data_IF_791710487420
#
_entry.id   IF_791710487420
#
_cell.length_a   1.000
_cell.length_b   1.000
_cell.length_c   1.000
_cell.angle_alpha   90.00
_cell.angle_beta   90.00
_cell.angle_gamma   90.00
#
_symmetry.space_group_name_H-M   'P 1'
#
loop_
_entity.id
_entity.type
_entity.pdbx_description
1 polymer ?
#
# COMPACT_ATOMS: atom_id res chain seq x y z
N UNK A 1 12.00 -8.09 36.15
CA UNK A 1 13.42 -7.88 34.69
C UNK A 1 12.71 -7.48 33.74
N UNK A 2 11.85 -6.28 33.57
CA UNK A 2 10.47 -5.99 32.30
C UNK A 2 10.38 -4.84 32.33
N UNK A 3 11.35 -3.46 32.18
CA UNK A 3 11.21 -2.50 32.20
C UNK A 3 11.98 -1.79 31.17
N UNK A 4 12.96 -2.62 30.74
CA UNK A 4 13.99 -2.32 29.29
C UNK A 4 13.29 -2.71 27.91
N UNK A 5 11.82 -3.42 27.93
CA UNK A 5 11.44 -3.53 26.79
C UNK A 5 10.22 -2.52 26.41
N UNK A 6 10.31 -1.87 27.03
CA UNK A 6 8.97 -0.86 27.00
C UNK A 6 9.39 0.10 26.29
N UNK A 7 10.88 0.96 26.87
CA UNK A 7 11.29 1.98 26.41
C UNK A 7 11.66 1.72 24.34
N UNK A 8 11.80 1.03 23.96
CA UNK A 8 12.00 0.99 22.60
C UNK A 8 10.85 1.01 21.59
N UNK A 9 9.61 0.72 22.00
CA UNK A 9 8.82 0.80 21.14
C UNK A 9 8.20 2.27 21.33
N UNK A 10 8.42 3.20 22.16
CA UNK A 10 7.45 4.44 22.37
C UNK A 10 8.90 5.36 21.38
N UNK A 11 9.70 4.78 21.26
CA UNK A 11 11.12 5.75 20.31
C UNK A 11 11.08 5.31 19.06
N UNK A 12 9.89 4.61 18.51
CA UNK A 12 9.76 4.59 17.05
C UNK A 12 8.98 5.96 16.48
N UNK A 13 7.78 6.67 17.71
CA UNK A 13 7.07 7.56 17.21
C UNK A 13 7.74 8.78 16.35
N UNK A 14 8.98 9.18 17.05
CA UNK A 14 9.62 10.60 17.19
C UNK A 14 11.19 10.30 16.34
N UNK A 15 10.99 9.48 15.45
CA UNK A 15 12.56 9.66 14.55
C UNK A 15 11.92 10.05 12.75
N UNK A 16 10.72 10.62 12.62
CA UNK A 16 10.12 10.82 11.54
C UNK A 16 10.39 12.32 10.75
N UNK A 17 11.57 13.13 11.62
CA UNK A 17 11.48 14.46 10.79
C UNK A 17 12.87 14.55 10.62
N UNK A 18 12.84 15.32 9.48
CA UNK A 18 13.76 15.77 8.52
C UNK A 18 14.90 15.37 8.22
N UNK A 19 14.85 15.04 6.66
CA UNK A 19 16.06 15.12 6.07
C UNK A 19 15.92 15.06 4.49
N UNK A 20 16.62 15.97 3.83
CA UNK A 20 16.44 15.96 2.47
C UNK A 20 17.70 14.64 1.61
N UNK A 21 16.73 13.63 0.98
CA UNK A 21 16.24 12.69 0.22
C UNK A 21 15.93 11.39 1.30
N UNK A 22 14.69 12.22 0.70
CA UNK A 22 13.72 11.09 1.77
C UNK A 22 14.33 9.34 1.48
N UNK A 23 14.45 8.73 2.53
CA UNK A 23 14.64 7.14 2.02
C UNK A 23 13.72 6.69 1.76
N UNK A 24 13.21 5.52 2.03
CA UNK A 24 12.49 4.66 1.67
C UNK A 24 11.96 4.35 2.80
N UNK A 25 10.56 4.42 3.27
CA UNK A 25 10.33 4.17 4.99
C UNK A 25 10.24 2.93 4.77
N UNK A 26 9.76 1.99 3.95
CA UNK A 26 9.74 -0.23 4.10
C UNK A 26 11.49 -0.25 4.49
N UNK A 27 12.63 0.83 3.48
CA UNK A 27 13.60 0.21 3.84
C UNK A 27 13.89 0.72 5.57
N UNK A 28 13.63 2.06 6.07
CA UNK A 28 13.95 2.19 6.84
C UNK A 28 13.52 1.14 8.52
N UNK A 29 11.82 0.95 8.05
CA UNK A 29 11.24 -0.05 9.09
C UNK A 29 12.27 -1.50 8.44
N UNK A 30 12.15 -1.86 7.48
CA UNK A 30 12.53 -3.42 7.54
C UNK A 30 14.52 -3.47 8.25
N UNK A 31 15.25 -2.35 8.59
CA UNK A 31 16.20 -2.03 9.13
C UNK A 31 15.76 -2.28 10.49
N UNK A 32 15.13 -1.83 10.97
CA UNK A 32 14.87 -1.08 12.49
C UNK A 32 13.99 -3.00 12.89
N UNK A 33 13.72 -3.64 11.91
CA UNK A 33 12.86 -4.76 12.20
C UNK A 33 13.75 -5.64 12.01
N UNK A 34 14.79 -5.83 11.76
CA UNK A 34 16.26 -6.95 11.34
C UNK A 34 16.62 -7.77 12.57
N UNK A 35 16.55 -7.37 13.68
CA UNK A 35 16.51 -8.15 14.95
C UNK A 35 15.24 -8.91 15.41
N UNK A 36 13.47 -8.81 14.28
CA UNK A 36 12.54 -9.62 14.88
C UNK A 36 12.72 -10.75 14.36
N UNK A 37 12.47 -12.08 14.66
CA UNK A 37 12.45 -13.74 13.69
C UNK A 37 11.29 -13.29 13.16
N UNK A 38 10.33 -12.69 12.98
CA UNK A 38 9.34 -12.54 12.06
C UNK A 38 8.27 -10.79 12.03
N UNK A 39 8.26 -10.80 11.04
CA UNK A 39 7.59 -9.26 10.56
C UNK A 39 6.84 -9.49 9.34
N UNK A 40 5.68 -8.70 9.25
CA UNK A 40 4.78 -7.99 7.98
C UNK A 40 5.16 -6.36 7.48
N UNK A 41 5.37 -5.96 7.05
CA UNK A 41 4.93 -4.53 6.76
C UNK A 41 3.91 -4.20 5.42
N UNK A 42 2.66 -3.69 5.83
CA UNK A 42 1.85 -3.78 4.90
C UNK A 42 1.44 -2.22 4.33
N UNK A 43 1.13 -2.09 3.27
CA UNK A 43 0.33 -0.57 3.27
C UNK A 43 -0.82 -0.32 3.11
N UNK A 44 -0.87 0.24 4.54
CA UNK A 44 -2.26 0.45 4.95
C UNK A 44 -3.42 1.06 4.21
N UNK A 45 -2.68 2.58 3.97
CA UNK A 45 -3.65 3.55 3.25
C UNK A 45 -2.28 4.47 2.52
N UNK A 46 -2.87 5.13 1.40
CA UNK A 46 -2.18 6.18 1.01
C UNK A 46 -3.28 7.49 0.46
N UNK A 47 -2.54 8.85 0.52
CA UNK A 47 -3.55 9.62 0.17
C UNK A 47 -2.59 10.58 -0.79
N UNK A 48 -2.92 11.66 -1.54
CA UNK A 48 -2.67 12.51 -2.32
C UNK A 48 -3.35 14.28 -1.92
N UNK A 49 -1.89 14.79 -1.61
CA UNK A 49 -2.93 16.28 -1.27
C UNK A 49 -2.43 17.35 -1.49
N UNK A 50 -3.28 18.27 -2.29
CA UNK A 50 -2.91 19.53 -3.15
C UNK A 50 -3.19 19.65 -4.32
N UNK A 51 -3.57 20.25 -4.95
CA UNK A 51 -3.79 20.50 -5.91
C UNK A 51 -2.64 20.83 -7.41
N UNK A 52 -1.91 21.96 -6.87
CA UNK A 52 -0.82 22.61 -7.49
C UNK A 52 0.49 22.29 -7.15
N UNK A 53 0.72 21.64 -5.63
CA UNK A 53 2.25 21.10 -5.18
C UNK A 53 1.36 19.80 -4.35
N UNK A 54 1.54 18.58 -4.77
CA UNK A 54 1.15 17.61 -4.00
C UNK A 54 2.12 17.36 -3.70
N UNK A 55 1.43 16.75 -2.35
CA UNK A 55 2.06 15.93 -1.05
C UNK A 55 1.53 14.32 -1.41
N UNK A 56 2.83 14.12 -1.09
CA UNK A 56 2.13 11.70 -0.98
C UNK A 56 2.49 11.49 0.52
N UNK A 57 1.13 10.83 0.81
CA UNK A 57 1.63 10.16 2.11
C UNK A 57 1.46 8.66 2.16
N UNK A 58 2.24 8.06 2.84
CA UNK A 58 1.62 6.30 2.54
C UNK A 58 1.37 6.24 4.16
N UNK A 59 0.39 5.15 4.65
CA UNK A 59 0.08 4.72 6.10
C UNK A 59 0.77 3.42 6.45
N UNK A 60 1.36 3.02 6.95
CA UNK A 60 1.32 1.46 7.41
C UNK A 60 1.20 0.55 8.26
N UNK A 61 1.00 -0.68 8.56
CA UNK A 61 0.82 -1.43 9.43
C UNK A 61 1.86 -2.36 9.27
N UNK A 62 2.26 -2.73 10.39
CA UNK A 62 3.31 -3.50 10.81
C UNK A 62 2.87 -4.59 11.82
N UNK A 63 2.73 -5.69 11.27
CA UNK A 63 2.56 -6.89 12.44
C UNK A 63 3.94 -7.79 12.90
N UNK A 64 4.17 -7.76 14.19
CA UNK A 64 4.93 -8.91 14.68
C UNK A 64 4.76 -9.75 15.55
N UNK A 65 4.38 -10.79 14.84
CA UNK A 65 4.05 -12.32 15.81
C UNK A 65 2.07 -11.70 16.40
N UNK A 66 1.86 -11.81 16.97
CA UNK A 66 0.21 -11.41 17.86
C UNK A 66 0.25 -9.63 17.64
N UNK A 67 1.48 -8.51 17.48
CA UNK A 67 1.52 -7.42 17.84
C UNK A 67 0.99 -6.49 16.36
N UNK A 68 0.28 -5.95 16.11
CA UNK A 68 -0.29 -5.13 15.17
C UNK A 68 0.07 -3.85 15.63
N UNK A 69 1.15 -2.61 14.70
CA UNK A 69 1.50 -1.25 15.24
C UNK A 69 1.09 -0.41 13.20
N UNK A 70 -0.07 0.39 13.77
CA UNK A 70 -0.20 1.37 12.60
C UNK A 70 0.58 2.43 12.94
N UNK A 71 1.55 2.80 11.55
CA UNK A 71 2.27 4.28 11.73
C UNK A 71 1.09 5.20 11.57
N UNK A 72 1.53 6.54 11.74
CA UNK A 72 1.05 7.93 11.44
C UNK A 72 0.97 8.01 9.85
N UNK A 73 0.46 8.80 9.43
CA UNK A 73 0.94 9.19 7.80
C UNK A 73 2.65 10.12 7.55
N UNK A 74 3.05 9.35 7.15
CA UNK A 74 4.44 9.29 6.57
C UNK A 74 4.71 9.94 5.31
N UNK A 75 5.30 11.43 5.12
CA UNK A 75 5.37 12.05 3.93
C UNK A 75 6.57 11.12 2.89
N UNK A 76 6.01 10.58 1.81
CA UNK A 76 7.21 10.09 0.62
C UNK A 76 7.36 11.18 -0.74
N UNK A 77 8.08 10.82 -1.31
CA UNK A 77 8.36 11.44 -2.65
C UNK A 77 7.58 10.99 -3.81
N UNK A 78 7.24 11.76 -4.20
CA UNK A 78 5.99 11.00 -5.80
C UNK A 78 6.75 9.65 -6.11
N UNK A 79 8.19 9.48 -6.54
CA UNK A 79 8.97 8.29 -7.01
C UNK A 79 8.63 6.92 -6.35
N UNK A 80 8.26 6.98 -4.69
CA UNK A 80 8.45 6.20 -3.55
C UNK A 80 6.61 5.91 -3.42
N UNK A 81 5.93 6.91 -3.94
CA UNK A 81 4.34 6.91 -3.75
C UNK A 81 3.96 5.93 -5.31
N UNK A 82 4.66 6.15 -6.43
CA UNK A 82 4.48 5.44 -7.39
C UNK A 82 4.92 4.19 -7.01
N UNK A 83 6.10 4.13 -6.52
CA UNK A 83 6.96 2.65 -6.50
C UNK A 83 5.58 1.81 -6.26
N UNK A 84 4.85 2.02 -4.45
CA UNK A 84 4.48 1.45 -3.98
C UNK A 84 2.47 1.41 -4.03
N UNK A 85 2.16 2.26 -5.09
CA UNK A 85 0.88 2.90 -5.60
C UNK A 85 0.39 1.72 -5.99
N UNK A 86 0.67 0.57 -6.40
CA UNK A 86 0.01 -0.59 -7.11
C UNK A 86 -0.24 -1.76 -5.88
N UNK A 87 0.63 -1.15 -4.53
CA UNK A 87 0.00 -2.42 -3.91
C UNK A 87 -0.26 -1.98 -2.35
N UNK A 88 -1.32 -1.40 -2.47
CA UNK A 88 -2.38 -0.89 -1.90
C UNK A 88 -2.92 -2.20 -0.63
N UNK A 89 -3.17 -2.08 0.49
CA UNK A 89 -3.56 -3.32 1.20
C UNK A 89 -2.89 -4.73 1.32
N UNK A 90 -1.70 -4.70 0.64
CA UNK A 90 -0.72 -5.41 0.10
C UNK A 90 0.53 -5.80 1.45
N UNK A 91 1.42 -7.10 1.46
CA UNK A 91 2.55 -7.27 2.45
C UNK A 91 3.29 -6.12 1.44
N UNK A 92 4.28 -5.48 1.78
CA UNK A 92 5.45 -5.07 0.70
C UNK A 92 6.32 -5.92 1.35
N UNK A 93 6.90 -6.39 2.78
CA UNK A 93 7.94 -6.99 2.61
C UNK A 93 7.45 -7.64 3.62
N UNK A 94 7.54 -9.48 4.33
CA UNK A 94 7.67 -10.30 5.13
C UNK A 94 8.81 -10.80 5.47
N UNK A 95 8.77 -10.95 6.77
CA UNK A 95 9.92 -12.15 6.94
C UNK A 95 9.34 -12.83 7.79
N UNK A 96 9.96 -14.16 7.85
CA UNK A 96 9.39 -15.43 8.92
C UNK A 96 10.87 -16.17 8.52
N UNK A 97 10.83 -17.07 10.07
CA UNK A 97 11.90 -18.32 10.27
C UNK A 97 12.23 -19.20 9.20
N UNK A 98 10.68 -19.68 8.11
CA UNK A 98 10.39 -20.42 7.19
C UNK A 98 11.33 -20.02 6.08
N UNK A 99 11.22 -18.46 5.64
CA UNK A 99 10.95 -18.13 4.40
C UNK A 99 12.54 -17.41 3.92
N UNK A 100 12.81 -16.52 5.24
CA UNK A 100 13.23 -15.47 5.56
C UNK A 100 12.79 -13.99 5.33
N UNK A 101 13.80 -13.12 4.58
CA UNK A 101 13.27 -12.24 3.90
C UNK A 101 12.47 -12.25 2.74
N UNK A 102 11.28 -11.83 2.51
CA UNK A 102 10.46 -11.95 1.03
C UNK A 102 10.24 -10.31 0.98
N UNK A 103 10.39 -9.82 -0.26
CA UNK A 103 10.76 -8.44 -0.44
C UNK A 103 9.48 -8.13 -2.12
N UNK A 104 8.88 -9.22 -2.07
CA UNK A 104 8.05 -9.44 -3.36
C UNK A 104 6.69 -9.06 -2.31
N UNK A 105 5.75 -7.63 -3.38
CA UNK A 105 4.41 -7.67 -2.67
C UNK A 105 3.55 -9.12 -2.82
N UNK A 106 3.14 -9.31 -1.70
CA UNK A 106 1.91 -10.52 -2.09
C UNK A 106 0.76 -10.34 -0.60
N UNK A 107 -0.28 -10.54 -1.01
CA UNK A 107 -1.71 -10.47 -0.12
C UNK A 107 -0.71 -10.86 1.41
N UNK A 108 -1.88 -10.04 2.46
CA UNK A 108 -0.82 -10.20 4.09
C UNK A 108 -1.18 -11.78 4.20
N UNK A 109 -0.10 -12.24 5.02
CA UNK A 109 -0.41 -13.47 5.49
C UNK A 109 -0.30 -15.31 4.97
N UNK A 110 0.05 -14.61 3.57
CA UNK A 110 0.48 -15.90 2.99
C UNK A 110 1.81 -16.52 3.21
N UNK A 111 2.94 -15.19 3.62
CA UNK A 111 4.06 -16.49 4.21
C UNK A 111 4.05 -17.53 5.47
N UNK A 112 2.54 -16.96 6.06
CA UNK A 112 2.51 -17.86 7.01
C UNK A 112 1.32 -19.28 7.07
N UNK A 113 1.17 -19.30 5.63
CA UNK A 113 0.42 -20.59 5.39
C UNK A 113 1.19 -21.30 4.60
N UNK A 114 0.99 -23.07 4.95
CA UNK A 114 1.73 -24.09 4.69
C UNK A 114 3.14 -24.26 5.90
N UNK A 115 3.65 -23.37 6.96
CA UNK A 115 3.64 -23.46 8.17
C UNK A 115 2.89 -24.07 9.33
N UNK A 116 3.59 -24.84 9.45
CA UNK A 116 3.00 -26.20 10.55
C UNK A 116 2.83 -25.08 12.17
N UNK A 117 3.46 -24.06 12.10
CA UNK A 117 3.39 -23.37 13.53
C UNK A 117 2.11 -22.52 14.00
N UNK A 118 1.11 -22.33 12.35
CA UNK A 118 0.60 -21.45 12.51
C UNK A 118 -1.09 -22.13 12.16
N UNK A 119 -1.16 -23.44 12.03
CA UNK A 119 -2.07 -24.01 11.20
C UNK A 119 -1.65 -25.39 10.43
N UNK A 120 -2.43 -26.12 9.99
CA UNK A 120 -3.05 -26.87 8.99
C UNK A 120 -3.45 -27.25 7.54
N UNK A 121 -3.50 -28.23 6.73
CA UNK A 121 -3.97 -28.17 5.68
C UNK A 121 -5.32 -29.03 5.70
N UNK A 122 -6.43 -28.16 6.18
CA UNK A 122 -7.64 -29.26 6.15
C UNK A 122 -8.03 -30.17 5.14
N UNK A 123 -9.15 -31.06 5.12
CA UNK A 123 -9.28 -32.22 4.31
C UNK A 123 -10.17 -31.63 2.77
N UNK A 124 -10.26 -30.11 2.81
CA UNK A 124 -11.02 -29.55 1.25
C UNK A 124 -9.56 -28.51 0.77
N UNK A 125 -8.62 -29.35 0.73
CA UNK A 125 -7.37 -28.52 0.51
C UNK A 125 -7.13 -27.24 0.95
N UNK A 126 -7.75 -26.50 1.82
CA UNK A 126 -7.65 -25.27 2.18
C UNK A 126 -6.85 -24.92 3.88
N UNK A 127 -5.92 -23.91 4.06
CA UNK A 127 -5.46 -23.61 5.14
C UNK A 127 -6.43 -23.11 5.97
N UNK A 128 -5.98 -24.35 7.04
CA UNK A 128 -6.69 -24.04 8.44
C UNK A 128 -5.73 -23.48 9.77
N UNK A 129 -6.46 -22.37 10.16
CA UNK A 129 -5.46 -21.60 11.19
C UNK A 129 -5.67 -22.49 12.65
N UNK A 130 -4.81 -22.38 13.42
CA UNK A 130 -4.92 -23.18 14.94
C UNK A 130 -5.92 -21.27 15.72
N UNK A 131 -6.39 -22.19 16.74
CA UNK A 131 -7.36 -21.24 17.26
C UNK A 131 -6.20 -19.64 17.55
N UNK A 132 -5.85 -20.55 18.17
CA UNK A 132 -4.36 -19.28 18.96
C UNK A 132 -4.14 -18.27 18.07
N UNK A 133 -4.27 -18.60 16.42
CA UNK A 133 -3.70 -17.79 15.34
C UNK A 133 -5.23 -17.27 14.49
N UNK A 134 -6.16 -17.48 14.89
CA UNK A 134 -6.99 -17.05 14.01
C UNK A 134 -7.53 -15.53 14.12
N UNK A 135 -6.92 -14.64 14.98
CA UNK A 135 -7.15 -13.33 15.43
C UNK A 135 -6.14 -12.64 14.19
N UNK A 136 -5.05 -13.45 13.50
CA UNK A 136 -4.38 -12.68 12.73
C UNK A 136 -5.22 -13.02 11.05
N UNK A 137 -6.01 -14.00 10.91
CA UNK A 137 -6.31 -13.63 9.67
C UNK A 137 -7.80 -12.97 9.83
N UNK A 138 -8.04 -12.66 10.89
CA UNK A 138 -9.04 -11.02 11.12
C UNK A 138 -8.38 -9.66 10.89
N UNK A 139 -6.95 -9.46 11.24
CA UNK A 139 -5.92 -8.03 11.49
C UNK A 139 -5.44 -8.50 9.81
N UNK A 140 -5.35 -9.33 9.17
CA UNK A 140 -4.69 -9.47 7.69
C UNK A 140 -6.18 -9.49 6.79
N UNK A 141 -7.12 -8.47 7.38
CA UNK A 141 -7.84 -8.44 6.19
C UNK A 141 -9.00 -8.89 6.18
N UNK A 142 -8.97 -10.17 5.66
CA UNK A 142 -9.22 -11.32 5.19
C UNK A 142 -10.91 -11.90 5.71
N UNK A 143 -11.61 -11.14 5.99
CA UNK A 143 -13.12 -11.08 6.32
C UNK A 143 -13.28 -12.24 6.73
N UNK A 144 -14.68 -12.27 7.03
CA UNK A 144 -14.99 -13.37 7.23
C UNK A 144 -15.42 -14.49 6.19
N UNK A 145 -14.54 -15.54 6.13
CA UNK A 145 -15.29 -16.88 5.13
C UNK A 145 -13.97 -16.83 4.26
N UNK A 146 -12.78 -16.10 3.70
CA UNK A 146 -11.97 -16.03 2.95
C UNK A 146 -11.09 -17.59 3.42
N UNK A 147 -10.51 -18.41 2.70
CA UNK A 147 -9.84 -19.70 2.42
C UNK A 147 -8.61 -19.49 1.50
N UNK A 148 -7.36 -19.80 2.05
CA UNK A 148 -6.24 -20.08 1.04
C UNK A 148 -6.45 -21.26 1.10
N UNK A 149 -6.29 -21.82 -0.47
CA UNK A 149 -6.21 -22.77 -1.42
C UNK A 149 -4.91 -23.21 -1.54
N UNK A 150 -4.75 -24.47 -1.69
CA UNK A 150 -3.63 -25.12 -1.90
C UNK A 150 -2.75 -24.60 -3.08
N UNK A 151 -3.79 -24.73 -4.05
CA UNK A 151 -3.20 -23.95 -5.83
C UNK A 151 -3.52 -22.59 -5.36
N UNK A 152 -3.79 -22.02 -4.97
CA UNK A 152 -3.27 -20.23 -4.57
C UNK A 152 -2.25 -19.96 -3.64
N UNK A 153 -1.59 -21.08 -2.85
CA UNK A 153 -0.56 -20.86 -2.28
C UNK A 153 0.37 -21.27 -3.00
N UNK A 154 0.63 -22.53 -4.06
CA UNK A 154 1.34 -23.02 -4.79
C UNK A 154 1.51 -21.68 -5.76
N UNK A 155 0.53 -21.09 -6.37
CA UNK A 155 0.54 -20.04 -7.21
C UNK A 155 1.57 -18.65 -6.65
N UNK A 156 1.44 -18.64 -5.42
CA UNK A 156 2.00 -17.75 -4.35
C UNK A 156 3.38 -17.76 -4.27
N UNK A 157 3.74 -18.96 -4.28
CA UNK A 157 5.00 -19.69 -3.95
C UNK A 157 6.14 -19.32 -5.54
N UNK A 158 5.56 -19.85 -6.13
CA UNK A 158 5.76 -19.95 -7.70
C UNK A 158 6.24 -18.41 -8.54
N UNK A 159 5.42 -17.51 -7.59
CA UNK A 159 4.94 -16.01 -8.41
C UNK A 159 6.77 -15.26 -7.39
N UNK A 160 6.56 -16.21 -5.66
CA UNK A 160 7.98 -15.50 -5.38
C UNK A 160 9.31 -15.73 -5.27
N UNK A 161 8.54 -17.20 -5.65
CA UNK A 161 10.53 -17.79 -6.21
C UNK A 161 10.86 -17.34 -8.07
N UNK A 162 9.83 -16.64 -8.82
CA UNK A 162 10.24 -15.95 -9.96
C UNK A 162 10.52 -14.83 -9.59
N UNK A 163 10.45 -13.88 -8.36
CA UNK A 163 10.81 -12.61 -7.83
C UNK A 163 9.54 -11.80 -8.24
N UNK A 164 8.09 -12.32 -8.69
CA UNK A 164 7.14 -11.26 -9.01
C UNK A 164 6.33 -11.15 -7.96
N UNK A 165 5.58 -9.66 -7.99
CA UNK A 165 4.25 -9.84 -6.93
C UNK A 165 3.22 -10.95 -7.32
N UNK A 166 2.50 -10.87 -5.76
CA UNK A 166 1.77 -12.09 -6.43
C UNK A 166 -0.26 -11.44 -5.85
N UNK A 167 -0.80 -11.21 -6.32
CA UNK A 167 -1.91 -10.71 -6.31
C UNK A 167 -3.35 -10.99 -5.76
N UNK A 168 -2.81 -12.06 -5.56
CA UNK A 168 -4.29 -13.44 -5.61
C UNK A 168 -4.32 -14.12 -7.03
N UNK A 169 -5.25 -15.06 -6.89
CA UNK A 169 -5.48 -15.86 -7.90
C UNK A 169 -6.29 -15.37 -9.05
N UNK A 170 -7.38 -14.33 -8.34
CA UNK A 170 -7.86 -13.25 -9.69
C UNK A 170 -8.07 -11.78 -9.72
N UNK A 171 -6.96 -11.56 -9.19
CA UNK A 171 -5.80 -10.65 -8.97
C UNK A 171 -6.95 -9.61 -8.20
N UNK A 172 -7.18 -10.27 -6.93
CA UNK A 172 -8.18 -9.57 -5.79
C UNK A 172 -7.38 -8.49 -4.83
N UNK A 173 -6.08 -8.66 -4.92
CA UNK A 173 -5.27 -7.91 -3.94
C UNK A 173 -4.78 -6.68 -5.10
N UNK A 174 -4.43 -5.49 -3.91
CA UNK A 174 -3.42 -4.28 -4.66
C UNK A 174 -4.45 -3.52 -4.34
N UNK A 175 -4.05 -2.45 -5.43
CA UNK A 175 -4.54 -1.11 -5.52
C UNK A 175 -5.97 -1.19 -6.65
N UNK A 176 -6.04 -1.85 -7.85
CA UNK A 176 -7.14 -2.40 -8.45
C UNK A 176 -7.99 -3.60 -8.03
N UNK A 177 -7.49 -4.46 -7.05
CA UNK A 177 -7.99 -5.41 -6.30
C UNK A 177 -9.64 -5.20 -6.51
N UNK A 178 -10.14 -6.70 -6.42
CA UNK A 178 -11.51 -6.22 -5.54
C UNK A 178 -12.10 -5.80 -4.41
N UNK A 179 -11.15 -7.17 -3.64
CA UNK A 179 -11.03 -7.37 -2.30
C UNK A 179 -10.74 -5.82 -1.36
N UNK A 180 -9.45 -5.21 -2.14
CA UNK A 180 -9.02 -4.04 -1.54
C UNK A 180 -10.46 -2.46 -2.20
N UNK A 181 -10.81 -2.79 -3.26
CA UNK A 181 -12.25 -1.93 -3.35
C UNK A 181 -13.01 -1.99 -1.80
N UNK A 182 -13.87 -3.00 -1.74
CA UNK A 182 -14.38 -3.40 -0.88
C UNK A 182 -13.65 -2.85 0.58
N UNK A 183 -12.44 -3.13 0.95
CA UNK A 183 -11.92 -2.58 2.27
C UNK A 183 -11.16 -1.78 2.79
N UNK A 184 -11.61 -0.83 1.86
CA UNK A 184 -10.62 0.63 1.04
C UNK A 184 -11.62 1.21 0.59
N UNK A 185 -12.79 1.83 1.06
CA UNK A 185 -14.07 2.89 0.33
C UNK A 185 -13.71 3.82 0.52
N UNK A 186 -12.80 4.47 1.04
CA UNK A 186 -12.56 5.70 2.15
C UNK A 186 -11.32 6.21 0.84
N UNK A 187 -10.06 5.58 0.76
CA UNK A 187 -9.19 5.26 -0.32
C UNK A 187 -9.93 5.99 -1.67
N UNK A 188 -10.76 4.98 -2.40
CA UNK A 188 -11.51 5.44 -3.69
C UNK A 188 -11.81 6.54 -3.79
N UNK A 189 -12.96 6.63 -2.72
CA UNK A 189 -13.83 8.05 -2.52
C UNK A 189 -12.40 9.18 -2.68
N UNK A 190 -11.51 9.42 -1.72
CA UNK A 190 -10.53 10.48 -1.77
C UNK A 190 -9.90 10.18 -3.11
N UNK A 191 -8.89 9.53 -4.24
CA UNK A 191 -8.72 9.27 -5.12
C UNK A 191 -9.64 9.55 -6.31
N UNK A 192 -10.97 9.66 -6.33
CA UNK A 192 -12.36 9.88 -7.04
C UNK A 192 -12.31 11.27 -7.09
N UNK A 193 -12.53 11.65 -5.83
CA UNK A 193 -12.33 13.31 -5.54
C UNK A 193 -10.83 14.11 -6.01
N UNK A 194 -9.90 13.63 -6.19
CA UNK A 194 -8.40 14.04 -6.41
C UNK A 194 -8.76 14.18 -7.80
N UNK A 195 -8.87 13.15 -8.47
CA UNK A 195 -8.77 12.75 -10.33
C UNK A 195 -9.95 14.22 -10.45
N UNK A 196 -11.29 14.04 -9.83
CA UNK A 196 -12.30 15.36 -10.28
C UNK A 196 -11.37 16.56 -10.63
N UNK A 197 -11.07 17.01 -9.07
CA UNK A 197 -10.64 17.94 -9.62
C UNK A 197 -9.29 18.39 -9.93
N UNK A 198 -8.72 17.48 -10.41
CA UNK A 198 -7.52 17.72 -11.45
C UNK A 198 -7.92 17.84 -12.85
N UNK A 199 -9.15 16.84 -13.09
CA UNK A 199 -9.96 16.94 -14.49
C UNK A 199 -10.61 18.80 -14.40
N UNK A 200 -10.62 19.22 -13.56
CA UNK A 200 -11.76 20.55 -13.34
C UNK A 200 -10.89 21.32 -13.88
N UNK A 201 -9.41 21.62 -12.85
CA UNK A 201 -8.76 22.71 -12.81
C UNK A 201 -7.77 22.74 -14.61
N UNK A 202 -7.91 21.21 -15.14
CA UNK A 202 -7.41 21.50 -16.01
C UNK A 202 -8.16 22.10 -17.59
N UNK A 203 -9.50 21.74 -17.54
CA UNK A 203 -10.20 21.84 -17.76
C UNK A 203 -10.71 23.35 -17.95
N UNK A 204 -10.36 24.16 -17.01
CA UNK A 204 -10.24 25.67 -16.68
C UNK A 204 -9.34 25.87 -16.72
N UNK A 205 -7.85 25.60 -17.33
CA UNK A 205 -6.79 25.89 -17.53
C UNK A 205 -6.79 26.02 -19.28
N UNK A 206 -6.97 24.61 -20.07
CA UNK A 206 -7.27 24.59 -21.08
C UNK A 206 -8.33 25.82 -21.75
N UNK A 207 -9.64 26.11 -21.42
CA UNK A 207 -10.31 27.38 -21.45
C UNK A 207 -10.00 28.22 -21.63
N UNK A 208 -9.04 28.78 -20.45
CA UNK A 208 -8.74 29.95 -19.96
C UNK A 208 -7.10 30.30 -21.29
N UNK A 209 -6.80 29.15 -21.61
CA UNK A 209 -5.92 29.52 -22.85
C UNK A 209 -6.44 29.52 -24.01
N UNK A 210 -7.82 28.97 -24.47
CA UNK A 210 -8.18 29.06 -25.40
C UNK A 210 -9.16 30.24 -26.21
N UNK A 211 -9.67 30.86 -24.59
CA UNK A 211 -10.33 32.19 -24.78
C UNK A 211 -8.96 33.49 -24.70
N UNK A 212 -7.97 33.19 -24.81
CA UNK A 212 -6.98 34.36 -24.81
C UNK A 212 -6.71 34.72 -26.27
N UNK A 213 -6.11 33.59 -27.12
CA UNK A 213 -6.25 33.05 -28.70
C UNK A 213 -7.44 33.55 -29.75
N UNK A 214 -8.69 34.08 -28.82
CA UNK A 214 -9.61 34.26 -29.76
C UNK A 214 -9.57 36.04 -29.72
N UNK A 215 -8.73 36.69 -29.01
CA UNK A 215 -9.20 38.67 -29.07
C UNK A 215 -8.04 38.87 -29.58
N UNK A 216 -6.89 38.06 -30.70
CA UNK A 216 -5.98 38.67 -31.14
C UNK A 216 -6.06 39.10 -32.71
N UNK A 217 -7.53 38.84 -33.30
CA UNK A 217 -7.50 38.82 -34.65
C UNK A 217 -8.77 39.77 -35.21
N UNK A 218 -8.99 41.32 -34.64
CA UNK A 218 -9.46 41.82 -34.98
C UNK A 218 -8.78 43.00 -35.81
N UNK A 219 -9.31 43.13 -37.68
CA UNK A 219 -8.39 43.29 -38.41
C UNK A 219 -8.70 44.69 -38.37
N UNK A 220 -7.66 45.68 -39.12
CA UNK A 220 -7.97 46.93 -38.91
C UNK A 220 -8.26 46.67 -40.43
N UNK A 221 -9.80 46.98 -40.93
CA UNK A 221 -9.54 46.99 -42.47
C UNK A 221 -9.43 48.80 -42.35
N UNK A 222 -8.11 49.12 -43.28
CA UNK A 222 -8.44 50.29 -43.82
C UNK A 222 -9.48 51.10 -45.01
N UNK A 223 -10.37 51.97 -44.84
CA UNK A 223 -11.25 52.10 -45.90
C UNK A 223 -10.25 53.16 -46.54
N UNK A 224 -10.16 52.92 -47.83
CA UNK A 224 -9.99 54.33 -48.64
C UNK A 224 -10.94 54.21 -49.19
N UNK A 225 -11.28 55.41 -49.07
CA UNK A 225 -12.71 56.59 -50.01
C UNK A 225 -12.08 57.11 -51.52
N UNK A 226 -12.62 57.33 -52.47
CA UNK A 226 -13.16 58.47 -53.78
C UNK A 226 -14.40 58.78 -53.58
#
# INVERSE_FOLDING_TARGET
MSTRRLTSICLFLALFAVGCGQRDPVEEMQNTLTSAPEYTIILEDMQEEGAVFAKYYHRYQILQGERTVQTDWVEVSEEIYRKYEPFLGMALVSKSESEGVNNKPHPPGYHYVGNSHYGHWGGGGFWVWYGQYSMMRDMLGWGMGRRVYRNEYDDYRTSRDRGRPYYGQNRDYGTNGNLTKQQKPNFYKRRQASLNRKRSSFSQNAQSRLGRSRSGFGGRGRGFGK
#
